data_IF_580756434776
#
_entry.id   IF_580756434776
#
_cell.length_a   1.000
_cell.length_b   1.000
_cell.length_c   1.000
_cell.angle_alpha   90.00
_cell.angle_beta   90.00
_cell.angle_gamma   90.00
#
_symmetry.space_group_name_H-M   'P 1'
#
loop_
_entity.id
_entity.type
_entity.pdbx_description
1 polymer ?
#
# COMPACT_ATOMS: atom_id res chain seq x y z
N UNK A 1 -85.61 65.90 -2.59
CA UNK A 1 -85.31 64.68 -3.83
C UNK A 1 -83.97 64.81 -4.87
N UNK A 2 -84.11 65.83 -4.93
CA UNK A 2 -82.44 65.99 -5.65
C UNK A 2 -81.31 65.89 -5.13
N UNK A 3 -80.94 65.60 -4.41
CA UNK A 3 -79.75 65.60 -3.25
C UNK A 3 -78.94 64.05 -3.23
N UNK A 4 -79.90 63.36 -3.50
CA UNK A 4 -80.28 61.94 -3.27
C UNK A 4 -79.33 61.27 -4.37
N UNK A 5 -80.30 61.49 -5.98
CA UNK A 5 -80.03 61.06 -6.91
C UNK A 5 -78.48 61.76 -7.25
N UNK A 6 -78.20 62.59 -7.38
CA UNK A 6 -76.96 62.99 -7.40
C UNK A 6 -75.54 62.72 -6.73
N UNK A 7 -75.82 62.16 -4.97
CA UNK A 7 -75.21 61.42 -4.81
C UNK A 7 -74.93 60.24 -4.91
N UNK A 8 -76.07 59.32 -5.45
CA UNK A 8 -76.03 58.10 -5.96
C UNK A 8 -75.41 57.93 -6.88
N UNK A 9 -75.37 58.98 -8.20
CA UNK A 9 -74.52 58.85 -9.16
C UNK A 9 -73.30 59.07 -9.12
N UNK A 10 -72.45 60.04 -8.30
CA UNK A 10 -70.81 60.24 -7.73
C UNK A 10 -70.62 58.83 -7.18
N UNK A 11 -70.88 58.58 -5.91
CA UNK A 11 -70.93 56.72 -5.70
C UNK A 11 -70.86 55.77 -6.84
N UNK A 12 -71.78 55.70 -7.84
CA UNK A 12 -71.48 54.93 -8.76
C UNK A 12 -70.44 55.27 -9.83
N UNK A 13 -70.37 56.53 -10.36
CA UNK A 13 -69.14 57.05 -10.83
C UNK A 13 -67.82 56.66 -10.52
N UNK A 14 -67.51 56.87 -8.94
CA UNK A 14 -66.58 56.78 -8.05
C UNK A 14 -66.13 54.93 -8.30
N UNK A 15 -67.07 54.24 -8.25
CA UNK A 15 -67.20 52.74 -7.92
C UNK A 15 -66.91 51.86 -9.11
N UNK A 16 -67.05 52.83 -10.29
CA UNK A 16 -67.11 52.39 -11.56
C UNK A 16 -65.64 52.51 -11.88
N UNK A 17 -64.87 54.44 -11.19
CA UNK A 17 -63.65 54.48 -11.94
C UNK A 17 -62.57 53.54 -10.55
N UNK A 18 -62.89 53.25 -9.91
CA UNK A 18 -62.46 52.60 -8.91
C UNK A 18 -62.00 51.18 -9.41
N UNK A 19 -62.93 50.62 -10.06
CA UNK A 19 -63.17 49.27 -10.83
C UNK A 19 -62.31 49.10 -12.14
N UNK A 20 -62.50 50.33 -13.06
CA UNK A 20 -61.38 50.28 -13.94
C UNK A 20 -59.99 50.32 -13.39
N UNK A 21 -59.73 51.32 -12.34
CA UNK A 21 -58.50 51.65 -12.36
C UNK A 21 -58.02 49.92 -11.51
N UNK A 22 -58.64 49.67 -10.72
CA UNK A 22 -58.11 48.52 -10.22
C UNK A 22 -57.70 47.33 -11.50
N UNK A 23 -58.53 47.38 -12.82
CA UNK A 23 -58.35 46.75 -13.77
C UNK A 23 -57.53 46.87 -14.49
N UNK A 24 -57.16 48.20 -14.62
CA UNK A 24 -55.93 48.37 -15.50
C UNK A 24 -54.38 48.26 -14.69
N UNK A 25 -54.84 48.23 -13.28
CA UNK A 25 -53.90 48.41 -12.76
C UNK A 25 -53.36 46.73 -12.48
N UNK A 26 -54.61 45.79 -12.69
CA UNK A 26 -53.89 44.59 -12.52
C UNK A 26 -53.66 43.85 -13.93
N UNK A 27 -54.18 44.55 -15.15
CA UNK A 27 -53.10 44.23 -16.56
C UNK A 27 -51.90 44.68 -16.99
N UNK A 28 -51.99 45.73 -15.98
CA UNK A 28 -50.38 46.46 -15.89
C UNK A 28 -49.25 46.16 -15.13
N UNK A 29 -50.11 45.30 -13.80
CA UNK A 29 -49.00 44.45 -13.02
C UNK A 29 -49.29 43.37 -14.26
N UNK A 30 -49.68 42.69 -14.48
CA UNK A 30 -49.63 41.33 -15.37
C UNK A 30 -48.78 41.56 -17.03
N UNK A 31 -48.86 42.77 -17.24
CA UNK A 31 -47.72 43.30 -18.25
C UNK A 31 -46.71 43.26 -17.80
N UNK A 32 -46.17 43.51 -16.58
CA UNK A 32 -45.10 43.99 -15.96
C UNK A 32 -44.55 42.61 -15.70
N UNK A 33 -45.21 41.33 -14.83
CA UNK A 33 -44.65 40.63 -14.34
C UNK A 33 -44.28 39.63 -15.64
N UNK A 34 -45.24 39.84 -16.52
CA UNK A 34 -44.86 39.30 -18.17
C UNK A 34 -43.66 39.62 -18.96
N UNK A 35 -43.72 40.72 -18.61
CA UNK A 35 -42.15 41.50 -18.77
C UNK A 35 -40.67 41.52 -18.55
N UNK A 36 -40.94 41.30 -16.66
CA UNK A 36 -40.08 41.17 -16.09
C UNK A 36 -39.86 39.56 -16.25
N UNK A 37 -40.26 38.78 -15.74
CA UNK A 37 -40.21 37.22 -17.02
C UNK A 37 -39.67 36.88 -18.22
N UNK A 38 -40.14 37.99 -19.15
CA UNK A 38 -39.18 37.83 -20.23
C UNK A 38 -37.73 38.72 -20.12
N UNK A 39 -37.44 39.67 -19.48
CA UNK A 39 -35.99 40.43 -19.28
C UNK A 39 -35.11 39.63 -18.35
N UNK A 40 -35.98 38.57 -17.47
CA UNK A 40 -34.62 37.69 -17.06
C UNK A 40 -34.82 36.39 -18.05
N UNK A 41 -35.27 36.10 -18.94
CA UNK A 41 -35.44 34.81 -19.51
C UNK A 41 -33.80 34.61 -20.38
N UNK A 42 -32.84 34.54 -19.84
CA UNK A 42 -31.42 34.39 -19.71
C UNK A 42 -31.61 33.51 -21.06
N UNK A 43 -31.36 33.71 -22.24
CA UNK A 43 -31.17 32.88 -23.45
C UNK A 43 -30.01 32.10 -23.48
N UNK A 44 -30.28 31.12 -22.86
CA UNK A 44 -28.85 30.14 -22.48
C UNK A 44 -28.05 29.99 -23.40
N UNK A 45 -28.78 29.93 -24.66
CA UNK A 45 -28.10 29.89 -26.25
C UNK A 45 -27.06 31.00 -26.31
N UNK A 46 -27.69 32.02 -26.19
CA UNK A 46 -26.81 33.32 -26.46
C UNK A 46 -25.80 33.42 -25.27
N UNK A 47 -26.27 32.79 -24.08
CA UNK A 47 -24.80 32.93 -23.25
C UNK A 47 -23.35 31.43 -23.44
N UNK A 48 -24.64 30.38 -23.97
CA UNK A 48 -23.78 29.78 -24.29
C UNK A 48 -23.17 29.94 -25.50
N UNK A 49 -23.07 30.65 -26.55
CA UNK A 49 -22.57 30.80 -27.87
C UNK A 49 -21.24 32.27 -27.47
N UNK A 50 -21.93 32.79 -26.44
CA UNK A 50 -20.57 34.02 -25.59
C UNK A 50 -19.51 33.61 -25.11
N UNK A 51 -20.40 32.68 -24.37
CA UNK A 51 -19.22 31.82 -23.52
C UNK A 51 -18.47 30.60 -24.65
N UNK A 52 -18.27 30.80 -25.92
CA UNK A 52 -17.34 29.74 -26.90
C UNK A 52 -16.04 30.09 -26.12
N UNK A 53 -15.60 29.46 -25.00
CA UNK A 53 -14.13 29.53 -24.67
C UNK A 53 -12.87 28.67 -25.54
N UNK A 54 -12.64 29.17 -27.19
CA UNK A 54 -12.00 28.66 -27.65
C UNK A 54 -10.38 29.04 -26.97
N UNK A 55 -10.38 28.21 -26.30
CA UNK A 55 -9.29 28.35 -25.50
C UNK A 55 -8.34 27.10 -25.33
N UNK A 56 -7.17 26.64 -26.41
CA UNK A 56 -6.36 25.80 -26.54
C UNK A 56 -6.29 25.05 -25.03
N UNK A 57 -6.03 23.37 -25.78
CA UNK A 57 -5.51 22.38 -24.43
C UNK A 57 -4.73 22.90 -23.76
N UNK A 58 -3.59 23.86 -24.22
CA UNK A 58 -2.65 24.31 -23.60
C UNK A 58 -2.81 25.37 -22.71
N UNK A 59 -3.78 26.23 -23.09
CA UNK A 59 -4.11 27.59 -22.49
C UNK A 59 -5.34 26.93 -21.05
N UNK A 60 -5.97 25.78 -21.41
CA UNK A 60 -7.10 25.48 -19.98
C UNK A 60 -5.99 24.75 -19.43
N UNK A 61 -5.19 24.04 -20.01
CA UNK A 61 -4.09 23.53 -19.02
C UNK A 61 -3.46 24.89 -18.31
N UNK A 62 -3.15 25.84 -18.30
CA UNK A 62 -2.54 27.24 -17.90
C UNK A 62 -3.22 27.43 -16.82
N UNK A 63 -4.78 28.21 -17.32
CA UNK A 63 -5.26 28.59 -16.62
C UNK A 63 -5.92 27.70 -14.76
N UNK A 64 -6.47 26.69 -15.07
CA UNK A 64 -6.52 25.26 -14.12
C UNK A 64 -5.10 25.58 -13.46
N UNK A 65 -4.38 25.47 -14.03
CA UNK A 65 -2.90 24.91 -12.89
C UNK A 65 -2.26 26.63 -12.38
N UNK A 66 -3.06 27.31 -12.77
CA UNK A 66 -2.80 29.24 -12.17
C UNK A 66 -4.03 29.10 -11.03
N UNK A 67 -4.98 28.99 -11.01
CA UNK A 67 -6.43 28.68 -10.20
C UNK A 67 -6.25 27.14 -9.28
N UNK A 68 -5.00 26.40 -9.35
CA UNK A 68 -4.53 25.26 -8.76
C UNK A 68 -3.49 25.96 -7.33
N UNK A 69 -3.03 26.99 -7.92
CA UNK A 69 -1.53 27.00 -7.18
C UNK A 69 -1.72 28.77 -6.55
N UNK A 70 -1.62 28.64 -5.01
CA UNK A 70 -1.40 29.26 -3.86
C UNK A 70 -0.53 30.11 -4.13
N UNK A 71 -0.08 30.47 -5.05
CA UNK A 71 1.54 31.40 -5.11
C UNK A 71 1.50 32.79 -4.99
N UNK A 72 2.37 33.65 -3.97
CA UNK A 72 1.83 35.21 -3.78
C UNK A 72 2.57 35.71 -5.08
N UNK A 73 1.70 36.35 -5.54
CA UNK A 73 1.28 37.51 -7.07
C UNK A 73 2.60 38.10 -6.62
N UNK A 74 3.93 37.35 -7.32
CA UNK A 74 4.53 38.28 -7.95
C UNK A 74 5.13 38.60 -9.39
N UNK A 75 6.06 39.60 -9.66
CA UNK A 75 5.95 39.73 -10.98
C UNK A 75 7.11 38.91 -11.82
N UNK A 76 8.02 38.18 -10.75
CA UNK A 76 8.93 37.19 -11.03
C UNK A 76 7.76 36.01 -10.92
N UNK A 77 7.45 35.91 -10.11
CA UNK A 77 6.54 34.63 -10.06
C UNK A 77 5.80 34.29 -11.35
N UNK A 78 5.43 35.34 -12.17
CA UNK A 78 4.55 35.74 -13.08
C UNK A 78 5.53 35.49 -14.63
N UNK A 79 6.82 36.16 -14.19
CA UNK A 79 7.72 35.90 -15.28
C UNK A 79 8.11 33.86 -15.42
N UNK A 80 8.74 33.29 -13.96
CA UNK A 80 8.96 32.19 -14.44
C UNK A 80 7.67 31.44 -14.72
N UNK A 81 6.42 31.55 -14.90
CA UNK A 81 5.27 30.78 -15.32
C UNK A 81 5.42 30.98 -16.81
N UNK A 82 5.81 31.94 -17.61
CA UNK A 82 6.22 32.53 -18.81
C UNK A 82 7.64 31.51 -19.29
N UNK A 83 7.70 30.85 -18.67
CA UNK A 83 9.54 30.12 -19.10
C UNK A 83 10.73 31.04 -19.00
N UNK A 84 10.65 32.20 -18.30
CA UNK A 84 11.86 32.95 -17.74
C UNK A 84 12.35 31.68 -17.11
N UNK A 85 13.84 31.75 -17.07
CA UNK A 85 14.77 30.56 -16.18
C UNK A 85 15.68 32.38 -15.64
N UNK A 86 16.36 32.42 -14.58
CA UNK A 86 17.03 33.00 -14.13
C UNK A 86 18.44 32.08 -14.16
N UNK A 87 19.21 32.28 -14.98
CA UNK A 87 20.44 30.73 -14.33
C UNK A 87 21.41 31.08 -13.01
N UNK A 88 21.25 32.28 -12.53
CA UNK A 88 21.88 32.34 -11.22
C UNK A 88 20.73 31.99 -9.71
N UNK A 89 19.74 31.84 -9.97
CA UNK A 89 18.56 31.47 -9.22
C UNK A 89 18.25 30.30 -9.67
N UNK A 90 18.63 29.13 -9.84
CA UNK A 90 17.28 28.13 -10.61
C UNK A 90 16.27 27.53 -9.59
N UNK A 91 14.85 27.66 -10.14
CA UNK A 91 13.73 27.18 -9.37
C UNK A 91 13.60 26.04 -8.68
N UNK A 92 14.07 25.04 -9.33
CA UNK A 92 14.46 23.61 -8.84
C UNK A 92 15.61 22.76 -9.36
N UNK A 93 16.25 22.12 -8.73
CA UNK A 93 17.15 20.87 -9.13
C UNK A 93 16.53 19.61 -9.40
N UNK A 94 16.70 18.88 -10.62
CA UNK A 94 16.30 17.60 -10.64
C UNK A 94 17.52 16.30 -10.75
N UNK A 95 17.36 15.47 -9.34
CA UNK A 95 18.52 14.73 -9.36
C UNK A 95 18.18 13.25 -10.01
N UNK A 96 18.95 12.61 -10.99
CA UNK A 96 18.46 11.23 -11.69
C UNK A 96 19.54 10.26 -10.76
N UNK A 97 19.02 9.19 -10.10
CA UNK A 97 19.72 8.12 -9.74
C UNK A 97 19.78 7.10 -10.53
N UNK A 98 21.08 6.88 -10.51
CA UNK A 98 21.16 5.48 -11.58
C UNK A 98 21.04 4.20 -10.22
N UNK A 99 20.63 4.34 -8.99
CA UNK A 99 20.51 3.08 -8.47
C UNK A 99 19.54 3.67 -7.39
N UNK A 100 18.42 2.78 -6.63
CA UNK A 100 17.56 3.02 -5.36
C UNK A 100 18.34 3.28 -4.17
N UNK A 101 19.29 2.71 -4.10
CA UNK A 101 20.09 2.88 -2.67
C UNK A 101 20.91 4.09 -2.74
N UNK A 102 21.67 5.04 -3.80
CA UNK A 102 21.96 5.79 -3.77
C UNK A 102 20.64 6.98 -3.63
N UNK A 103 19.71 6.98 -4.23
CA UNK A 103 18.67 7.95 -3.93
C UNK A 103 18.40 8.07 -2.20
N UNK A 104 18.45 6.60 -1.97
CA UNK A 104 17.82 6.61 -0.35
C UNK A 104 18.90 6.99 0.64
N UNK A 105 19.98 7.26 -0.17
CA UNK A 105 21.29 7.52 0.82
C UNK A 105 21.12 8.93 0.68
N UNK A 106 20.87 9.52 -0.63
CA UNK A 106 20.64 11.27 -0.24
C UNK A 106 19.36 11.93 0.36
N UNK A 107 18.05 10.97 0.16
CA UNK A 107 17.19 11.30 1.09
C UNK A 107 17.15 11.35 2.00
N UNK A 108 18.13 10.36 3.07
CA UNK A 108 18.57 10.29 4.43
C UNK A 108 19.34 11.38 4.76
N UNK A 109 20.22 12.21 3.67
CA UNK A 109 21.25 13.57 3.68
C UNK A 109 20.21 14.26 3.86
N UNK A 110 19.35 14.73 3.05
CA UNK A 110 18.37 15.76 2.84
C UNK A 110 17.30 15.84 4.35
N UNK A 111 17.21 14.78 4.67
CA UNK A 111 15.78 14.59 5.74
C UNK A 111 17.25 14.87 6.61
N UNK A 112 18.35 14.27 7.12
CA UNK A 112 18.92 14.65 8.25
C UNK A 112 19.50 15.93 8.12
N UNK A 113 19.64 16.72 6.84
CA UNK A 113 19.69 18.20 6.85
C UNK A 113 18.85 18.98 7.69
N UNK A 114 17.90 18.97 7.03
CA UNK A 114 16.20 19.45 7.20
C UNK A 114 16.03 19.47 8.79
N UNK A 115 16.24 18.15 9.20
CA UNK A 115 16.14 17.81 10.67
C UNK A 115 16.93 19.15 11.58
N UNK A 116 17.93 19.36 10.82
CA UNK A 116 19.26 20.12 11.67
C UNK A 116 18.37 21.39 11.62
N UNK A 117 18.21 22.33 10.69
CA UNK A 117 17.84 23.32 10.02
C UNK A 117 16.96 23.91 10.52
N UNK A 118 15.32 22.72 11.01
CA UNK A 118 14.71 22.70 11.57
C UNK A 118 14.89 23.16 13.35
N UNK A 119 15.75 22.35 14.13
CA UNK A 119 16.40 22.41 14.77
C UNK A 119 17.12 23.89 15.66
N UNK A 120 17.81 24.63 14.50
CA UNK A 120 18.80 25.49 14.72
C UNK A 120 17.47 26.64 13.91
N UNK A 121 16.19 26.83 14.02
CA UNK A 121 15.27 27.40 13.58
C UNK A 121 15.06 27.99 12.44
N UNK A 122 16.21 27.63 11.63
CA UNK A 122 16.39 28.41 9.97
C UNK A 122 15.27 27.77 9.04
N UNK A 123 13.92 28.20 9.35
CA UNK A 123 13.04 27.25 8.61
C UNK A 123 12.94 28.24 7.00
N UNK A 124 13.82 29.22 6.39
CA UNK A 124 13.85 29.45 5.19
C UNK A 124 14.90 28.35 4.45
N UNK A 125 15.82 27.66 5.29
CA UNK A 125 16.92 27.25 4.36
C UNK A 125 16.48 25.05 4.73
N UNK A 126 15.21 24.99 4.94
CA UNK A 126 14.36 23.88 4.86
C UNK A 126 14.43 23.17 3.33
N UNK A 127 15.23 22.15 2.85
CA UNK A 127 14.53 22.11 1.56
C UNK A 127 13.25 21.09 1.07
N UNK A 128 12.50 21.49 0.64
CA UNK A 128 11.54 21.22 0.43
C UNK A 128 11.66 20.03 -1.34
N UNK A 129 11.70 18.68 -0.76
CA UNK A 129 12.16 18.13 -2.48
C UNK A 129 10.11 16.98 -2.76
N UNK A 130 10.31 16.87 -3.59
CA UNK A 130 9.38 15.96 -4.15
C UNK A 130 10.19 14.43 -4.69
N UNK A 131 9.77 13.09 -4.37
CA UNK A 131 10.47 11.96 -4.95
C UNK A 131 8.75 11.36 -5.65
N UNK A 132 8.98 11.49 -7.20
CA UNK A 132 7.82 11.40 -8.43
C UNK A 132 8.08 10.00 -8.33
N UNK A 133 9.32 9.42 -8.66
CA UNK A 133 9.74 7.87 -8.02
C UNK A 133 9.14 7.08 -7.09
N UNK A 134 9.31 7.34 -5.73
CA UNK A 134 8.84 7.36 -4.67
C UNK A 134 7.47 6.96 -4.61
N UNK A 135 6.73 7.90 -4.81
CA UNK A 135 5.22 7.75 -4.79
C UNK A 135 4.84 7.31 -6.01
N UNK A 136 5.38 6.59 -6.93
CA UNK A 136 5.22 5.61 -8.31
C UNK A 136 5.41 4.63 -7.60
N UNK A 137 7.00 3.98 -6.93
CA UNK A 137 7.04 2.54 -6.63
C UNK A 137 6.55 2.42 -5.11
N UNK A 138 6.15 3.55 -4.66
CA UNK A 138 5.46 3.24 -2.88
C UNK A 138 3.98 1.82 -3.11
N UNK A 139 3.67 2.25 -4.12
CA UNK A 139 2.04 1.61 -4.44
C UNK A 139 2.59 -0.04 -5.01
N UNK A 140 3.66 -0.30 -5.59
CA UNK A 140 4.09 -1.24 -6.00
C UNK A 140 4.65 -2.13 -4.77
N UNK A 141 5.51 -1.29 -3.96
CA UNK A 141 6.02 -1.77 -2.25
C UNK A 141 5.25 -2.66 -1.65
N UNK A 142 3.92 -1.45 -2.00
CA UNK A 142 3.27 -2.39 -0.60
C UNK A 142 2.12 -3.12 -0.91
N UNK A 143 2.08 -3.34 -2.65
CA UNK A 143 1.47 -4.70 -3.03
C UNK A 143 2.08 -5.97 -2.78
N UNK A 144 3.98 -5.71 -3.28
CA UNK A 144 4.78 -6.92 -3.61
C UNK A 144 5.24 -6.99 -1.96
N UNK A 145 4.55 -6.19 -0.76
CA UNK A 145 4.97 -6.20 0.71
C UNK A 145 3.66 -7.12 1.17
N UNK A 146 2.30 -6.64 0.71
CA UNK A 146 1.79 -7.55 1.24
C UNK A 146 0.94 -9.13 0.73
N UNK A 147 1.87 -9.21 -0.16
CA UNK A 147 1.57 -10.45 -1.04
C UNK A 147 2.88 -11.26 -0.34
N UNK A 148 4.03 -10.55 0.15
CA UNK A 148 4.81 -11.45 0.81
C UNK A 148 4.81 -11.44 2.32
N UNK A 149 3.57 -10.91 2.91
CA UNK A 149 3.26 -11.14 4.39
C UNK A 149 2.52 -12.48 4.31
N UNK A 150 1.46 -12.49 3.02
CA UNK A 150 0.66 -13.59 2.89
C UNK A 150 1.49 -14.68 3.49
N UNK A 151 2.08 -14.65 2.27
CA UNK A 151 3.14 -15.73 1.65
C UNK A 151 3.81 -16.13 3.19
N UNK A 152 4.79 -15.43 3.98
CA UNK A 152 5.53 -15.53 4.82
C UNK A 152 4.40 -15.92 6.12
N UNK A 153 3.39 -16.06 6.47
CA UNK A 153 2.08 -16.30 7.43
C UNK A 153 2.01 -17.85 6.54
N UNK A 154 1.59 -18.16 5.40
CA UNK A 154 1.64 -19.80 5.21
C UNK A 154 2.84 -20.17 5.55
N UNK A 155 4.05 -19.94 5.06
CA UNK A 155 5.58 -20.44 5.51
C UNK A 155 5.45 -21.12 6.97
N UNK A 156 5.41 -19.59 7.85
CA UNK A 156 4.72 -19.86 9.79
C UNK A 156 3.87 -20.66 9.87
N UNK A 157 2.83 -21.28 9.35
CA UNK A 157 2.14 -22.10 9.75
C UNK A 157 2.65 -23.42 8.94
N UNK A 158 3.26 -24.16 7.81
CA UNK A 158 3.67 -24.84 7.42
C UNK A 158 4.88 -25.22 8.04
N UNK A 159 5.54 -24.44 8.78
CA UNK A 159 6.74 -24.62 9.34
C UNK A 159 6.23 -25.17 10.87
N UNK A 160 5.33 -24.62 11.65
CA UNK A 160 4.64 -25.00 12.90
C UNK A 160 4.17 -26.54 12.31
N UNK A 161 3.51 -26.62 11.35
CA UNK A 161 3.02 -27.97 11.28
C UNK A 161 3.34 -29.23 10.90
N UNK A 162 4.95 -29.31 10.57
CA UNK A 162 6.06 -29.26 9.71
C UNK A 162 6.54 -29.67 10.80
N UNK A 163 6.85 -29.00 11.87
CA UNK A 163 7.54 -29.33 13.17
C UNK A 163 7.07 -30.15 14.07
N UNK A 164 5.65 -30.12 14.18
CA UNK A 164 4.67 -31.08 15.16
C UNK A 164 4.27 -32.49 14.30
N UNK A 165 4.60 -32.35 13.25
CA UNK A 165 4.50 -33.94 12.42
C UNK A 165 6.16 -34.88 12.38
N UNK A 166 6.98 -33.93 12.88
CA UNK A 166 8.15 -34.04 13.07
C UNK A 166 8.58 -35.37 14.40
N UNK A 167 7.87 -33.98 15.04
CA UNK A 167 7.31 -34.98 16.40
C UNK A 167 6.83 -35.85 17.03
N UNK A 168 5.55 -35.77 16.06
CA UNK A 168 4.84 -37.24 16.00
C UNK A 168 5.95 -38.45 15.37
N UNK A 169 6.33 -38.34 14.45
CA UNK A 169 7.19 -39.77 13.69
C UNK A 169 7.68 -39.79 14.76
N UNK A 170 8.62 -39.34 14.96
CA UNK A 170 9.59 -39.41 16.22
C UNK A 170 9.29 -40.31 17.46
N UNK A 171 8.26 -39.43 17.91
CA UNK A 171 7.48 -40.54 18.49
C UNK A 171 7.06 -41.93 18.60
N UNK A 172 6.48 -42.23 17.26
CA UNK A 172 5.83 -43.43 17.23
C UNK A 172 7.01 -44.28 17.00
N UNK A 173 8.21 -43.95 15.84
CA UNK A 173 9.68 -44.49 15.93
C UNK A 173 10.30 -44.85 17.57
N UNK A 174 10.05 -43.99 18.01
CA UNK A 174 10.55 -44.37 19.74
C UNK A 174 9.50 -45.15 20.41
N UNK A 175 8.94 -45.78 20.02
CA UNK A 175 7.34 -46.26 20.53
C UNK A 175 8.00 -47.95 19.95
N UNK A 176 7.79 -47.81 18.78
CA UNK A 176 8.14 -48.93 17.84
C UNK A 176 9.77 -49.91 18.37
N UNK A 177 10.36 -48.95 18.94
CA UNK A 177 12.14 -49.47 19.27
C UNK A 177 11.79 -49.81 20.52
N UNK A 178 10.66 -49.67 21.55
CA UNK A 178 10.95 -50.01 22.83
C UNK A 178 11.88 -50.75 23.32
N UNK A 179 11.82 -52.67 22.51
CA UNK A 179 12.58 -53.14 22.55
C UNK A 179 14.06 -52.88 22.93
N UNK A 180 14.42 -52.43 21.75
CA UNK A 180 15.78 -52.51 21.69
C UNK A 180 16.31 -50.61 22.39
N UNK A 181 15.68 -50.11 23.11
CA UNK A 181 16.25 -49.17 24.30
C UNK A 181 15.98 -49.87 25.92
N UNK A 182 15.06 -50.74 25.52
CA UNK A 182 15.45 -52.05 26.92
C UNK A 182 16.34 -52.62 27.29
N UNK A 183 17.04 -53.19 25.92
CA UNK A 183 18.10 -54.06 26.16
C UNK A 183 19.42 -53.01 26.15
N UNK A 184 19.60 -52.20 25.58
CA UNK A 184 21.22 -51.10 25.75
C UNK A 184 21.15 -50.42 27.10
N UNK A 185 19.73 -50.34 27.46
CA UNK A 185 19.25 -49.94 29.02
C UNK A 185 19.89 -50.71 30.02
N UNK A 186 19.46 -52.01 29.49
CA UNK A 186 20.31 -53.25 30.45
C UNK A 186 21.39 -53.81 30.02
N UNK A 187 22.50 -53.26 29.34
CA UNK A 187 23.73 -53.08 28.78
C UNK A 187 24.30 -52.27 29.43
N UNK A 188 23.48 -51.22 30.05
CA UNK A 188 24.48 -49.85 31.13
C UNK A 188 24.20 -48.96 30.10
N UNK A 189 23.53 -48.65 28.77
CA UNK A 189 23.25 -47.50 28.47
C UNK A 189 22.67 -46.50 29.46
N UNK A 190 23.18 -45.21 29.33
CA UNK A 190 22.52 -44.03 30.32
C UNK A 190 21.49 -43.48 29.71
N UNK A 191 20.59 -42.40 30.32
CA UNK A 191 19.26 -41.81 29.54
C UNK A 191 19.83 -40.67 28.38
N UNK A 192 20.99 -40.28 28.95
CA UNK A 192 21.67 -39.38 28.01
C UNK A 192 22.24 -39.90 26.71
N UNK A 193 22.67 -41.22 26.60
CA UNK A 193 22.89 -42.40 25.12
C UNK A 193 22.17 -41.94 24.32
N UNK A 194 20.88 -42.59 25.00
CA UNK A 194 19.95 -43.03 24.18
C UNK A 194 18.98 -41.74 23.92
N UNK A 195 18.72 -40.79 24.75
CA UNK A 195 18.66 -39.31 23.84
C UNK A 195 19.46 -38.73 22.87
N UNK A 196 20.04 -39.26 23.28
CA UNK A 196 21.70 -38.64 21.93
C UNK A 196 21.33 -39.22 20.87
N UNK A 197 21.56 -40.61 20.60
CA UNK A 197 20.85 -41.13 19.61
C UNK A 197 19.69 -40.70 18.42
N UNK A 198 19.12 -40.53 19.55
CA UNK A 198 17.38 -40.13 19.08
C UNK A 198 17.62 -38.31 18.63
N UNK A 199 18.52 -37.64 19.13
CA UNK A 199 18.50 -36.53 18.70
C UNK A 199 19.68 -36.63 17.45
N UNK A 200 20.51 -37.49 17.45
CA UNK A 200 21.18 -37.26 16.50
C UNK A 200 20.72 -37.77 15.13
N UNK A 201 19.69 -38.92 15.11
CA UNK A 201 18.36 -39.31 14.04
C UNK A 201 18.21 -37.88 13.47
N UNK A 202 17.38 -36.81 14.41
CA UNK A 202 16.87 -35.85 13.94
C UNK A 202 17.59 -35.11 13.27
N UNK A 203 19.19 -34.45 13.36
CA UNK A 203 19.64 -33.87 12.85
C UNK A 203 19.97 -33.74 11.49
N UNK A 204 20.27 -35.64 11.55
CA UNK A 204 20.91 -35.82 10.36
C UNK A 204 19.08 -36.06 8.70
N UNK A 205 18.04 -35.94 9.98
CA UNK A 205 17.15 -35.52 9.34
C UNK A 205 17.25 -33.95 8.80
N UNK A 206 16.81 -33.38 9.46
CA UNK A 206 17.44 -31.89 9.31
C UNK A 206 18.43 -31.81 8.14
N UNK A 207 19.67 -31.92 8.47
CA UNK A 207 20.74 -31.62 7.70
C UNK A 207 20.33 -32.48 6.15
N UNK A 208 19.57 -33.69 6.24
CA UNK A 208 19.58 -33.38 4.90
C UNK A 208 18.58 -32.93 4.45
N UNK A 209 17.18 -32.65 5.13
CA UNK A 209 16.44 -31.95 4.42
C UNK A 209 16.55 -30.43 4.03
N UNK A 210 17.61 -30.10 4.59
CA UNK A 210 18.05 -28.79 4.40
C UNK A 210 18.71 -28.45 2.70
N UNK A 211 19.39 -29.96 2.95
CA UNK A 211 20.70 -30.08 1.85
C UNK A 211 19.17 -30.07 0.32
N UNK A 212 18.47 -30.92 0.53
CA UNK A 212 17.63 -31.49 -0.27
C UNK A 212 16.69 -30.39 -0.94
N UNK A 213 16.44 -28.94 0.22
CA UNK A 213 15.48 -27.82 0.05
C UNK A 213 16.21 -27.40 -1.12
N UNK A 214 17.79 -27.15 -0.72
CA UNK A 214 18.36 -26.28 -1.27
C UNK A 214 18.76 -26.91 -2.85
N UNK A 215 19.22 -27.96 -3.07
CA UNK A 215 19.14 -28.84 -4.47
C UNK A 215 18.06 -28.72 -4.97
N UNK A 216 16.89 -28.67 -4.52
CA UNK A 216 15.47 -28.49 -5.64
C UNK A 216 15.48 -27.06 -5.55
N UNK A 217 15.66 -25.81 -4.86
CA UNK A 217 15.75 -24.86 -5.11
C UNK A 217 16.54 -24.45 -6.04
N UNK A 218 17.92 -24.35 -5.93
CA UNK A 218 18.63 -24.46 -7.14
C UNK A 218 18.45 -24.82 -8.68
N UNK A 219 17.65 -25.94 -8.54
CA UNK A 219 17.52 -26.90 -9.78
C UNK A 219 15.85 -25.83 -10.36
N UNK A 220 15.03 -24.92 -9.89
CA UNK A 220 14.08 -24.67 -10.31
C UNK A 220 14.12 -23.10 -10.64
N UNK A 221 15.48 -22.16 -9.74
CA UNK A 221 16.12 -21.05 -10.43
C UNK A 221 16.00 -21.05 -11.56
N UNK A 222 16.72 -21.86 -12.69
CA UNK A 222 16.66 -21.19 -14.13
C UNK A 222 15.36 -21.43 -14.90
N UNK A 223 14.73 -22.41 -14.52
CA UNK A 223 13.18 -22.85 -15.09
C UNK A 223 12.64 -21.54 -14.61
N UNK A 224 12.33 -21.21 -13.66
CA UNK A 224 11.92 -19.81 -13.32
C UNK A 224 11.91 -18.85 -13.98
N UNK A 225 13.63 -18.32 -13.75
CA UNK A 225 14.52 -17.32 -15.00
C UNK A 225 13.22 -17.16 -16.28
N UNK A 226 13.33 -18.98 -16.91
CA UNK A 226 13.34 -18.28 -18.49
C UNK A 226 11.91 -18.55 -18.79
N UNK A 227 10.72 -19.15 -17.67
CA UNK A 227 9.29 -18.76 -17.40
C UNK A 227 9.13 -17.64 -17.27
N UNK A 228 10.17 -16.65 -16.57
CA UNK A 228 10.00 -15.31 -16.40
C UNK A 228 10.40 -14.15 -17.52
N UNK A 229 11.50 -14.62 -17.94
CA UNK A 229 12.02 -13.90 -19.25
C UNK A 229 11.13 -14.22 -20.59
N UNK A 230 10.21 -15.37 -20.92
CA UNK A 230 8.83 -15.48 -21.53
C UNK A 230 7.93 -14.63 -21.46
N UNK A 231 7.55 -14.07 -20.15
CA UNK A 231 6.56 -13.44 -19.79
C UNK A 231 6.32 -11.62 -19.66
N UNK A 232 7.49 -11.67 -19.53
CA UNK A 232 7.89 -10.17 -19.39
C UNK A 232 8.97 -9.61 -20.20
N UNK A 233 9.50 -10.85 -21.15
CA UNK A 233 10.59 -9.82 -21.97
C UNK A 233 12.07 -9.47 -21.74
N UNK A 234 13.03 -9.28 -22.23
CA UNK A 234 14.42 -9.28 -21.55
C UNK A 234 14.99 -8.45 -21.25
N UNK A 235 13.84 -8.37 -19.64
CA UNK A 235 14.58 -7.65 -19.06
C UNK A 235 15.39 -8.21 -18.04
N UNK A 236 16.57 -7.11 -17.50
CA UNK A 236 17.59 -8.51 -17.04
C UNK A 236 17.53 -8.50 -15.77
N UNK A 237 16.45 -9.27 -15.30
CA UNK A 237 15.55 -9.86 -13.88
C UNK A 237 16.08 -11.17 -14.07
N UNK A 238 17.28 -11.38 -13.47
CA UNK A 238 17.44 -12.94 -12.99
C UNK A 238 17.39 -13.20 -10.85
N UNK A 239 16.23 -14.10 -11.01
CA UNK A 239 16.25 -14.52 -9.66
C UNK A 239 17.38 -15.54 -9.65
N UNK A 240 18.54 -14.81 -8.66
CA UNK A 240 20.00 -14.86 -8.11
C UNK A 240 19.71 -15.32 -6.54
N UNK A 241 20.11 -16.89 -6.50
CA UNK A 241 20.01 -17.30 -5.05
C UNK A 241 21.61 -17.45 -4.72
N UNK A 242 22.15 -16.65 -3.54
CA UNK A 242 22.76 -16.57 -3.44
C UNK A 242 23.47 -17.72 -1.88
N UNK A 243 24.70 -18.66 -2.23
CA UNK A 243 25.13 -19.59 -1.26
C UNK A 243 24.68 -19.31 0.16
N UNK A 244 25.13 -17.85 0.60
CA UNK A 244 25.44 -17.35 1.86
C UNK A 244 23.82 -17.50 2.70
N UNK A 245 23.10 -17.48 1.87
CA UNK A 245 21.57 -17.58 1.92
C UNK A 245 21.22 -19.31 2.42
N UNK A 246 21.51 -19.99 1.88
CA UNK A 246 21.80 -21.44 1.74
C UNK A 246 22.43 -21.93 3.20
N UNK A 247 23.09 -21.45 3.30
CA UNK A 247 23.95 -21.58 4.74
C UNK A 247 23.17 -21.71 5.76
N UNK A 248 22.23 -19.93 6.04
CA UNK A 248 21.48 -19.87 7.06
C UNK A 248 20.24 -20.83 6.85
N UNK A 249 19.85 -21.09 5.99
CA UNK A 249 18.28 -22.29 5.54
C UNK A 249 18.71 -23.58 5.90
N UNK A 250 19.59 -24.02 5.67
CA UNK A 250 20.42 -25.56 6.31
C UNK A 250 19.97 -25.23 7.55
N UNK A 251 21.21 -24.41 8.22
CA UNK A 251 21.17 -24.57 9.85
C UNK A 251 19.81 -23.91 10.64
N UNK A 252 18.64 -23.34 9.72
CA UNK A 252 17.78 -23.30 10.42
C UNK A 252 16.51 -24.26 10.25
N UNK A 253 16.83 -25.28 9.15
CA UNK A 253 16.71 -26.71 8.76
C UNK A 253 16.55 -27.15 10.33
N UNK A 254 18.01 -27.39 10.28
CA UNK A 254 18.42 -28.10 11.31
C UNK A 254 17.53 -27.85 13.00
N UNK A 255 17.41 -26.44 13.39
CA UNK A 255 17.01 -26.02 14.43
C UNK A 255 15.70 -26.72 14.53
N UNK A 256 14.95 -26.12 13.59
CA UNK A 256 13.81 -26.71 13.50
C UNK A 256 13.20 -28.04 13.70
N UNK A 257 14.13 -28.90 13.13
CA UNK A 257 13.80 -30.19 13.16
C UNK A 257 14.08 -30.89 14.87
N UNK A 258 15.44 -30.10 15.35
CA UNK A 258 15.78 -29.96 16.58
C UNK A 258 14.69 -30.18 17.46
N UNK A 259 14.08 -28.73 17.73
CA UNK A 259 12.91 -28.85 18.32
C UNK A 259 11.82 -29.52 18.13
N UNK A 260 11.50 -30.17 17.00
CA UNK A 260 10.77 -30.97 16.80
C UNK A 260 10.73 -32.73 17.72
N UNK A 261 12.09 -32.58 17.59
CA UNK A 261 12.58 -34.09 17.94
C UNK A 261 13.20 -33.93 19.70
N UNK A 262 13.22 -32.93 20.11
CA UNK A 262 13.78 -32.64 21.25
C UNK A 262 12.73 -33.22 22.59
N UNK A 263 11.78 -33.16 22.55
CA UNK A 263 9.97 -33.82 23.45
C UNK A 263 10.12 -35.41 23.00
N UNK A 264 10.13 -35.95 22.33
CA UNK A 264 10.18 -37.42 22.11
C UNK A 264 11.08 -38.16 22.67
N UNK A 265 12.67 -37.55 22.16
CA UNK A 265 13.97 -37.91 22.34
C UNK A 265 13.84 -37.64 24.31
N UNK A 266 13.63 -37.19 24.86
CA UNK A 266 13.36 -37.16 26.38
C UNK A 266 12.15 -38.30 26.62
N UNK A 267 11.23 -38.46 26.23
CA UNK A 267 10.32 -39.47 26.42
C UNK A 267 10.72 -40.54 26.54
N UNK A 268 11.88 -40.93 25.05
CA UNK A 268 12.21 -42.29 25.36
C UNK A 268 13.43 -42.75 26.35
N UNK A 269 14.00 -41.75 26.41
CA UNK A 269 15.17 -41.72 27.65
C UNK A 269 14.77 -41.91 29.03
N UNK A 270 13.40 -41.53 29.00
CA UNK A 270 12.57 -42.08 30.18
C UNK A 270 11.80 -43.44 30.41
N UNK A 271 11.82 -44.19 29.36
CA UNK A 271 10.94 -45.35 29.55
C UNK A 271 11.73 -46.28 30.28
N UNK A 272 10.92 -47.09 31.57
CA UNK A 272 11.78 -47.94 32.07
C UNK A 272 12.07 -49.70 31.53
N UNK A 273 13.13 -49.95 31.60
CA UNK A 273 13.47 -51.22 30.86
C UNK A 273 12.92 -52.08 31.69
N UNK A 274 12.46 -52.32 32.11
CA UNK A 274 11.81 -53.43 33.34
C UNK A 274 10.93 -53.70 32.71
N UNK A 275 10.15 -52.36 32.40
CA UNK A 275 8.44 -52.49 32.08
C UNK A 275 8.51 -52.78 30.22
N UNK A 276 10.08 -52.34 29.60
CA UNK A 276 10.07 -52.64 28.36
C UNK A 276 10.58 -54.13 27.60
N UNK A 277 10.72 -54.85 28.49
CA UNK A 277 11.21 -56.30 28.27
C UNK A 277 10.53 -57.72 28.52
N UNK A 278 9.42 -56.46 29.59
CA UNK A 278 7.83 -57.59 30.06
C UNK A 278 6.69 -57.49 29.27
N UNK A 279 6.91 -56.50 28.08
CA UNK A 279 5.93 -56.41 26.88
C UNK A 279 6.09 -57.66 25.60
N UNK A 280 5.73 -58.15 25.38
CA UNK A 280 5.56 -59.33 24.64
C UNK A 280 6.73 -59.53 23.12
#
# INVERSE_FOLDING_TARGET
MEETVNTMSRVMTEANMKKQVLTKVGELTANLTGKFATAFNVDQEKIASAFNIDISEDELTRVITAMMTDTKKSAKTNLISFGYQDKEKPTYIGFYFKSFDGKEHFLKFLDSYNDKMEADGNKDKVINYTDTTGILMSSVKTIVNAVTYVLIAFISISLIVSSIMIGIITYISVYERTKEIGILRSIGASKHNISSIFNAETFIIGLLSGLFGIGITYSLVPIINKILHHFIGNIPLNVVFYFNNAAILVILSVILTLIGGIIPSRAAAKRDPVIALRTE
#
